data_IF_440474462310
#
_entry.id   IF_440474462310
#
_cell.length_a   1.000
_cell.length_b   1.000
_cell.length_c   1.000
_cell.angle_alpha   90.00
_cell.angle_beta   90.00
_cell.angle_gamma   90.00
#
_symmetry.space_group_name_H-M   'P 1'
#
loop_
_entity.id
_entity.type
_entity.pdbx_description
1 polymer ?
#
# COMPACT_ATOMS: atom_id res chain seq x y z
N UNK A 1 -33.58 -34.55 39.14
CA UNK A 1 -35.42 -34.30 39.66
C UNK A 1 -35.90 -34.47 38.25
N UNK A 2 -36.60 -35.77 38.42
CA UNK A 2 -37.51 -36.22 36.86
C UNK A 2 -39.03 -35.45 36.40
N UNK A 3 -39.09 -35.05 35.31
CA UNK A 3 -40.73 -35.06 34.91
C UNK A 3 -40.72 -35.73 34.30
N UNK A 4 -41.12 -37.05 33.60
CA UNK A 4 -41.68 -37.57 32.14
C UNK A 4 -43.49 -37.19 32.39
N UNK A 5 -44.25 -37.01 31.54
CA UNK A 5 -45.53 -37.01 31.07
C UNK A 5 -45.94 -36.10 29.40
N UNK A 6 -46.24 -37.39 28.50
CA UNK A 6 -47.23 -38.35 28.89
C UNK A 6 -47.85 -37.91 27.01
N UNK A 7 -47.84 -39.36 26.65
CA UNK A 7 -48.68 -39.73 25.21
C UNK A 7 -49.90 -39.50 25.56
N UNK A 8 -50.75 -38.62 24.09
CA UNK A 8 -51.94 -39.01 24.04
C UNK A 8 -52.45 -38.68 22.83
N UNK A 9 -52.78 -40.19 22.26
CA UNK A 9 -53.12 -40.45 20.79
C UNK A 9 -54.68 -40.40 21.31
N UNK A 10 -55.09 -39.63 19.85
CA UNK A 10 -56.85 -39.83 19.53
C UNK A 10 -56.64 -40.05 18.14
N UNK A 11 -56.90 -41.41 17.56
CA UNK A 11 -57.55 -42.21 16.84
C UNK A 11 -58.24 -41.68 16.41
N UNK A 12 -59.17 -41.48 15.01
CA UNK A 12 -60.15 -41.70 14.36
C UNK A 12 -61.21 -40.66 13.84
N UNK A 13 -61.30 -40.49 12.71
CA UNK A 13 -62.13 -39.96 12.18
C UNK A 13 -62.11 -40.40 10.47
N UNK A 14 -63.04 -41.34 10.23
CA UNK A 14 -62.76 -42.01 8.50
C UNK A 14 -64.50 -41.38 7.77
N UNK A 15 -63.24 -40.35 7.25
CA UNK A 15 -65.18 -40.15 6.10
C UNK A 15 -64.46 -39.69 4.53
N UNK A 16 -65.16 -40.93 3.44
CA UNK A 16 -64.63 -41.66 2.13
C UNK A 16 -65.34 -40.60 1.64
N UNK A 17 -64.79 -39.72 0.76
CA UNK A 17 -65.09 -39.06 -0.62
C UNK A 17 -63.40 -39.50 -1.66
N UNK A 18 -63.67 -40.72 -1.91
CA UNK A 18 -62.96 -40.86 -3.35
C UNK A 18 -64.09 -40.58 -4.29
N UNK A 19 -63.60 -39.24 -4.97
CA UNK A 19 -63.85 -38.90 -6.46
C UNK A 19 -62.67 -38.99 -7.25
N UNK A 20 -62.86 -40.39 -7.80
CA UNK A 20 -62.02 -40.26 -8.77
C UNK A 20 -61.80 -39.04 -10.16
N UNK A 21 -60.71 -38.25 -9.98
CA UNK A 21 -60.36 -37.79 -10.64
C UNK A 21 -59.43 -38.40 -11.84
N UNK A 22 -59.53 -38.82 -12.92
CA UNK A 22 -58.65 -39.14 -13.89
C UNK A 22 -57.84 -38.38 -14.10
N UNK A 23 -56.68 -38.46 -13.73
CA UNK A 23 -54.93 -37.83 -14.14
C UNK A 23 -55.11 -37.22 -15.38
N UNK A 24 -55.28 -36.05 -15.77
CA UNK A 24 -55.51 -35.93 -17.39
C UNK A 24 -53.94 -35.67 -17.56
N UNK A 25 -53.56 -36.21 -18.23
CA UNK A 25 -51.64 -36.81 -18.09
C UNK A 25 -51.64 -35.16 -19.15
N UNK A 26 -50.63 -34.49 -18.55
CA UNK A 26 -50.01 -33.35 -18.81
C UNK A 26 -49.27 -33.78 -20.09
N UNK A 27 -48.89 -32.87 -21.19
CA UNK A 27 -48.20 -33.25 -22.36
C UNK A 27 -47.08 -33.10 -21.13
N UNK A 28 -46.01 -34.36 -21.60
CA UNK A 28 -44.54 -33.52 -20.96
C UNK A 28 -43.73 -32.95 -21.51
N UNK A 29 -43.18 -31.64 -21.23
CA UNK A 29 -42.40 -31.12 -21.85
C UNK A 29 -41.50 -31.02 -22.78
N UNK A 30 -41.63 -31.22 -24.14
CA UNK A 30 -40.53 -31.40 -25.10
C UNK A 30 -38.90 -30.52 -24.37
N UNK A 31 -38.27 -31.49 -24.17
CA UNK A 31 -36.83 -31.75 -23.39
C UNK A 31 -35.97 -31.32 -23.93
N UNK A 32 -35.87 -29.56 -24.55
CA UNK A 32 -35.34 -29.00 -25.71
C UNK A 32 -33.86 -29.18 -25.08
N UNK A 33 -33.29 -30.47 -25.75
CA UNK A 33 -31.73 -30.67 -25.19
C UNK A 33 -31.21 -29.89 -26.05
N UNK A 34 -30.78 -28.88 -25.35
CA UNK A 34 -29.85 -28.28 -25.40
C UNK A 34 -28.78 -28.55 -25.64
N UNK A 35 -28.17 -28.65 -26.63
CA UNK A 35 -26.83 -28.92 -27.63
C UNK A 35 -25.98 -28.43 -27.24
N UNK A 36 -25.09 -28.75 -26.00
CA UNK A 36 -24.09 -27.53 -25.24
C UNK A 36 -23.12 -28.25 -26.57
N UNK A 37 -22.43 -26.53 -26.82
CA UNK A 37 -21.19 -27.23 -27.83
C UNK A 37 -19.75 -26.77 -26.95
N UNK A 38 -19.26 -28.19 -26.85
CA UNK A 38 -18.07 -28.38 -25.79
C UNK A 38 -16.99 -27.84 -26.81
N UNK A 39 -16.27 -27.12 -26.32
CA UNK A 39 -14.83 -26.57 -26.52
C UNK A 39 -14.12 -28.09 -27.15
N UNK A 40 -13.25 -27.71 -28.00
CA UNK A 40 -12.28 -28.66 -28.66
C UNK A 40 -10.73 -28.41 -27.89
N UNK A 41 -10.18 -29.44 -27.77
CA UNK A 41 -8.98 -29.57 -27.24
C UNK A 41 -7.83 -28.30 -27.75
N UNK A 42 -7.93 -28.05 -28.77
CA UNK A 42 -6.89 -27.52 -29.61
C UNK A 42 -7.17 -26.10 -29.38
N UNK A 43 -8.51 -25.71 -29.11
CA UNK A 43 -8.90 -24.20 -29.04
C UNK A 43 -8.83 -24.17 -27.66
N UNK A 44 -8.60 -24.98 -26.72
CA UNK A 44 -8.27 -24.88 -25.27
C UNK A 44 -6.47 -24.70 -24.93
N UNK A 45 -5.66 -25.22 -26.04
CA UNK A 45 -4.37 -25.52 -25.76
C UNK A 45 -4.07 -23.56 -26.71
N UNK A 46 -4.65 -23.40 -27.83
CA UNK A 46 -4.14 -22.01 -28.07
C UNK A 46 -4.21 -20.87 -27.35
N UNK A 47 -5.68 -20.77 -26.37
CA UNK A 47 -6.18 -20.08 -25.60
C UNK A 47 -4.55 -20.02 -24.55
N UNK A 48 -4.56 -21.43 -23.81
CA UNK A 48 -3.97 -21.32 -22.80
C UNK A 48 -2.39 -20.82 -22.73
N UNK A 49 -1.82 -20.97 -24.30
CA UNK A 49 -0.36 -20.77 -24.92
C UNK A 49 -0.76 -19.44 -24.53
N UNK A 50 -1.36 -18.60 -25.43
CA UNK A 50 -1.85 -17.04 -25.47
C UNK A 50 -1.75 -16.12 -23.89
N UNK A 51 -2.50 -16.67 -23.37
CA UNK A 51 -2.52 -16.23 -22.17
C UNK A 51 -1.50 -16.87 -21.52
N UNK A 52 -0.60 -17.77 -21.43
CA UNK A 52 0.97 -18.05 -20.79
C UNK A 52 1.74 -16.92 -21.01
N UNK A 53 1.78 -16.55 -22.33
CA UNK A 53 2.63 -15.60 -23.12
C UNK A 53 2.31 -14.35 -22.32
N UNK A 54 0.87 -13.74 -22.43
CA UNK A 54 0.97 -12.50 -21.70
C UNK A 54 1.01 -12.30 -20.05
N UNK A 55 0.55 -13.37 -19.60
CA UNK A 55 1.25 -13.61 -18.01
C UNK A 55 2.19 -13.69 -17.51
N UNK A 56 3.74 -14.20 -18.56
CA UNK A 56 5.03 -13.80 -18.34
C UNK A 56 5.27 -12.49 -18.34
N UNK A 57 4.94 -11.35 -19.04
CA UNK A 57 5.18 -10.40 -19.05
C UNK A 57 4.46 -9.40 -17.64
N UNK A 58 3.02 -9.79 -17.44
CA UNK A 58 2.31 -9.09 -16.74
C UNK A 58 2.32 -9.38 -15.48
N UNK A 59 2.92 -10.57 -14.89
CA UNK A 59 3.36 -11.09 -13.48
C UNK A 59 4.24 -10.06 -12.66
N UNK A 60 5.52 -9.92 -13.66
CA UNK A 60 6.85 -9.16 -12.81
C UNK A 60 6.61 -7.94 -13.34
N UNK A 61 5.62 -7.08 -14.07
CA UNK A 61 4.98 -5.89 -13.60
C UNK A 61 4.31 -5.35 -12.73
N UNK A 62 3.33 -6.48 -12.18
CA UNK A 62 2.35 -6.26 -11.13
C UNK A 62 2.98 -6.49 -9.92
N UNK A 63 4.16 -7.35 -9.87
CA UNK A 63 4.61 -7.42 -8.19
C UNK A 63 5.30 -5.93 -8.10
N UNK A 64 5.82 -4.90 -9.48
CA UNK A 64 6.82 -3.87 -9.09
C UNK A 64 5.59 -3.09 -8.76
N UNK A 65 4.33 -3.07 -9.32
CA UNK A 65 3.24 -1.84 -9.04
C UNK A 65 3.25 -2.15 -7.88
N UNK A 66 2.88 -3.42 -7.11
CA UNK A 66 2.64 -3.04 -5.86
C UNK A 66 3.69 -3.11 -5.03
N UNK A 67 4.72 -3.28 -4.88
CA UNK A 67 5.90 -2.82 -3.88
C UNK A 67 6.04 -1.12 -3.94
N UNK A 68 5.22 -0.47 -5.28
CA UNK A 68 5.68 1.11 -5.07
C UNK A 68 4.55 1.07 -4.35
N UNK A 69 3.04 0.66 -4.25
CA UNK A 69 1.88 1.40 -3.73
C UNK A 69 2.58 1.10 -2.41
N UNK A 70 3.14 -0.25 -1.80
CA UNK A 70 3.53 -0.74 -0.32
C UNK A 70 4.04 0.97 0.03
N UNK A 71 5.56 0.98 -0.87
CA UNK A 71 6.13 2.27 -0.62
C UNK A 71 5.08 3.73 0.12
N UNK A 72 4.32 3.61 -1.27
CA UNK A 72 3.37 4.68 -1.07
C UNK A 72 2.60 4.96 0.88
N UNK A 73 2.56 3.68 1.72
CA UNK A 73 2.07 3.78 2.87
C UNK A 73 3.67 4.53 3.65
N UNK A 74 4.80 3.92 3.46
CA UNK A 74 5.51 4.81 4.15
C UNK A 74 5.76 6.31 3.96
N UNK A 75 5.73 6.73 2.92
CA UNK A 75 5.72 8.19 2.21
C UNK A 75 4.59 8.82 3.37
N UNK A 76 2.77 8.17 3.56
CA UNK A 76 2.15 8.58 4.19
C UNK A 76 2.36 8.84 5.88
N UNK A 77 3.10 7.66 6.05
CA UNK A 77 3.00 7.90 7.92
C UNK A 77 4.80 8.73 8.11
N UNK A 78 5.58 8.92 6.86
CA UNK A 78 6.16 9.70 7.32
C UNK A 78 6.14 11.59 7.25
N UNK A 79 4.71 11.75 6.43
CA UNK A 79 3.83 13.01 6.98
C UNK A 79 3.71 13.45 8.25
N UNK A 80 3.70 12.51 9.01
CA UNK A 80 3.44 12.76 10.79
C UNK A 80 5.11 13.25 11.31
N UNK A 81 6.53 12.32 10.78
CA UNK A 81 7.39 12.92 11.07
C UNK A 81 7.68 14.48 10.59
N UNK A 82 7.27 14.38 9.14
CA UNK A 82 7.57 15.96 8.68
C UNK A 82 7.48 16.82 9.53
N UNK A 83 6.04 16.49 10.04
CA UNK A 83 5.35 18.20 10.49
C UNK A 83 5.81 18.29 12.08
N UNK A 84 6.50 17.04 13.21
CA UNK A 84 7.17 17.14 14.11
C UNK A 84 8.44 17.79 13.91
N UNK A 85 9.31 17.34 12.87
CA UNK A 85 10.38 18.18 12.01
C UNK A 85 10.22 19.88 12.58
N UNK A 86 8.91 20.10 11.40
CA UNK A 86 8.67 21.82 11.27
C UNK A 86 8.18 22.21 12.96
N UNK A 87 8.00 21.44 13.48
CA UNK A 87 7.43 22.15 14.91
C UNK A 87 8.64 22.79 15.88
N UNK A 88 9.80 21.27 15.73
CA UNK A 88 10.92 21.29 16.30
C UNK A 88 11.60 22.64 15.52
N UNK A 89 11.88 22.60 14.77
CA UNK A 89 12.50 23.58 13.23
C UNK A 89 12.04 25.24 14.17
N UNK A 90 10.61 25.22 14.47
CA UNK A 90 10.34 26.62 14.78
C UNK A 90 10.39 26.96 16.53
N UNK A 91 10.33 25.69 17.21
CA UNK A 91 11.09 25.69 18.65
C UNK A 91 12.45 25.95 19.34
N UNK A 92 13.00 25.66 18.10
CA UNK A 92 14.49 25.21 18.55
C UNK A 92 15.07 24.08 18.95
N UNK A 93 14.25 22.87 18.96
CA UNK A 93 14.34 21.55 19.81
C UNK A 93 14.96 20.87 18.97
N UNK A 94 15.64 19.71 19.67
CA UNK A 94 16.14 18.63 19.00
C UNK A 94 14.86 18.16 18.25
N UNK A 95 15.18 17.81 16.37
CA UNK A 95 14.28 17.35 15.40
C UNK A 95 13.37 16.69 15.35
N UNK A 96 13.74 15.31 16.27
CA UNK A 96 13.11 14.02 16.78
C UNK A 96 12.37 14.30 18.29
N UNK A 97 12.54 15.58 18.79
CA UNK A 97 11.80 15.76 19.91
C UNK A 97 10.53 15.74 20.17
N UNK A 98 10.07 14.96 20.88
CA UNK A 98 8.40 13.97 21.20
C UNK A 98 7.85 13.46 20.08
N UNK A 99 8.72 13.03 19.13
CA UNK A 99 8.26 12.15 18.21
C UNK A 99 8.62 10.94 18.36
N UNK A 100 7.09 10.15 18.24
CA UNK A 100 7.61 8.65 18.99
C UNK A 100 6.86 7.94 17.20
N UNK A 101 7.65 7.06 17.02
CA UNK A 101 8.12 5.98 15.67
C UNK A 101 7.05 5.77 15.84
N UNK A 102 5.63 5.12 15.06
CA UNK A 102 4.91 4.62 15.02
C UNK A 102 5.31 2.89 15.11
N UNK A 103 4.24 2.27 15.48
CA UNK A 103 4.33 0.79 15.48
C UNK A 103 4.88 0.01 13.78
N UNK A 104 5.81 -0.84 13.74
CA UNK A 104 6.20 -1.37 12.38
C UNK A 104 4.53 -2.07 12.05
N UNK A 105 4.19 -1.85 11.19
CA UNK A 105 3.71 -1.98 10.21
C UNK A 105 3.87 -3.54 9.04
N UNK A 106 3.21 -3.69 8.35
CA UNK A 106 3.29 -5.11 7.34
C UNK A 106 3.60 -4.55 6.44
N UNK A 107 4.59 -3.22 5.89
CA UNK A 107 5.36 -2.89 4.85
C UNK A 107 6.15 -2.13 5.60
N UNK A 108 6.14 -1.42 6.54
CA UNK A 108 7.02 0.25 7.04
C UNK A 108 7.45 -0.95 8.53
N UNK A 109 9.16 -1.20 8.21
CA UNK A 109 9.59 -1.48 9.48
C UNK A 109 10.00 -0.11 10.83
N UNK A 110 10.39 0.65 10.22
CA UNK A 110 10.58 1.60 11.47
C UNK A 110 10.72 3.17 10.46
N UNK A 111 10.25 4.65 11.48
CA UNK A 111 10.77 5.50 10.75
C UNK A 111 11.61 6.50 11.74
N UNK A 112 12.48 6.90 11.14
CA UNK A 112 13.45 7.41 12.58
C UNK A 112 13.54 8.78 12.37
N UNK A 113 14.08 9.70 13.07
CA UNK A 113 14.54 11.45 12.57
C UNK A 113 15.89 12.08 13.29
N UNK A 114 16.44 11.96 12.65
CA UNK A 114 17.79 12.44 13.20
C UNK A 114 17.62 14.11 13.69
N UNK A 115 17.87 13.79 14.78
CA UNK A 115 17.86 14.74 15.56
C UNK A 115 19.02 16.21 15.47
N UNK A 116 19.44 16.46 14.86
CA UNK A 116 20.43 16.91 14.67
C UNK A 116 20.41 17.80 13.18
N UNK A 117 20.00 16.76 11.98
CA UNK A 117 19.44 17.68 10.99
C UNK A 117 18.05 17.35 10.42
N UNK A 118 17.07 16.96 11.13
CA UNK A 118 15.95 16.70 10.88
C UNK A 118 15.28 15.44 9.72
N UNK A 119 16.63 14.98 9.03
CA UNK A 119 16.10 14.37 8.05
C UNK A 119 15.45 13.19 8.45
N UNK A 120 14.48 12.32 7.95
CA UNK A 120 13.65 11.37 8.21
C UNK A 120 13.92 10.40 6.94
N UNK A 121 14.43 9.06 7.72
CA UNK A 121 14.66 7.93 7.35
C UNK A 121 14.08 6.50 7.77
N UNK A 122 13.12 6.54 6.61
CA UNK A 122 12.22 5.02 6.45
C UNK A 122 12.51 3.84 5.98
N UNK A 123 12.52 3.20 6.68
CA UNK A 123 12.90 1.58 6.75
C UNK A 123 11.62 0.88 6.21
N UNK A 124 12.08 -0.13 4.85
CA UNK A 124 10.52 -0.75 4.86
C UNK A 124 11.33 -2.13 5.32
N UNK A 125 9.77 -3.20 5.46
CA UNK A 125 10.21 -4.83 5.50
C UNK A 125 10.33 -5.51 4.34
N UNK A 126 10.78 -6.44 4.17
CA UNK A 126 11.56 -7.69 3.06
C UNK A 126 9.86 -8.09 1.94
N UNK A 127 8.63 -7.47 2.41
CA UNK A 127 7.76 -7.55 1.59
C UNK A 127 7.80 -6.09 0.52
N UNK A 128 8.53 -4.91 0.80
CA UNK A 128 8.92 -4.29 -0.14
C UNK A 128 10.13 -4.30 -0.87
N UNK A 129 11.46 -4.31 -0.07
CA UNK A 129 12.61 -4.65 -0.95
C UNK A 129 13.67 -5.68 0.69
N UNK A 130 14.62 -6.42 -0.32
CA UNK A 130 15.52 -7.17 0.36
C UNK A 130 15.91 -6.32 1.92
N UNK A 131 16.88 -6.97 2.96
CA UNK A 131 17.85 -5.91 3.71
C UNK A 131 18.59 -5.17 3.46
N UNK A 132 18.65 -4.50 4.09
CA UNK A 132 20.09 -3.68 3.00
C UNK A 132 19.66 -2.64 2.04
N UNK A 133 18.53 -2.77 1.56
CA UNK A 133 18.14 -2.23 0.13
C UNK A 133 16.89 -1.29 0.02
N UNK A 134 16.41 -1.30 1.67
CA UNK A 134 14.60 -1.30 1.83
C UNK A 134 14.57 0.31 2.41
N UNK A 135 15.74 1.18 2.08
CA UNK A 135 15.63 2.79 3.15
C UNK A 135 15.42 3.88 2.09
N UNK A 136 14.40 4.69 2.36
CA UNK A 136 14.62 6.19 1.69
C UNK A 136 14.57 6.80 2.78
N UNK A 137 14.94 8.10 2.40
CA UNK A 137 15.37 9.24 3.09
C UNK A 137 14.43 10.44 2.75
N UNK A 138 14.24 10.91 3.72
CA UNK A 138 13.51 12.61 3.50
C UNK A 138 14.67 13.65 3.63
N UNK A 139 14.93 14.81 2.95
CA UNK A 139 16.18 15.47 3.39
C UNK A 139 15.62 17.14 3.38
N UNK A 140 15.17 17.70 4.62
CA UNK A 140 14.68 18.74 5.03
C UNK A 140 15.29 19.73 4.43
N UNK A 141 15.17 21.06 3.78
CA UNK A 141 15.94 22.11 3.30
C UNK A 141 15.03 23.48 3.38
N UNK A 142 15.67 24.95 3.97
CA UNK A 142 15.28 25.77 4.07
C UNK A 142 15.70 26.85 3.46
N UNK A 143 15.64 28.18 2.96
CA UNK A 143 16.18 28.94 2.04
C UNK A 143 17.24 29.54 3.39
N UNK A 144 18.88 30.24 2.64
CA UNK A 144 19.61 30.88 3.18
C UNK A 144 19.27 32.24 3.43
N UNK A 145 17.99 32.64 2.70
CA UNK A 145 17.52 34.38 3.90
C UNK A 145 15.98 34.47 3.17
N UNK A 146 15.63 34.99 4.02
CA UNK A 146 14.15 35.06 4.21
C UNK A 146 13.81 36.22 2.88
N UNK A 147 14.83 37.00 2.52
CA UNK A 147 14.21 38.00 1.09
C UNK A 147 14.44 37.87 0.21
N UNK A 148 15.74 37.23 0.16
CA UNK A 148 16.66 37.06 -1.50
C UNK A 148 17.05 35.88 -1.30
N UNK A 149 16.44 35.02 -1.09
CA UNK A 149 16.93 33.01 -1.07
C UNK A 149 18.04 33.29 -2.23
N UNK A 150 19.33 32.83 -2.44
CA UNK A 150 20.17 32.29 -3.30
C UNK A 150 20.56 30.87 -3.15
N UNK A 151 20.31 30.13 -1.78
CA UNK A 151 20.61 29.02 -1.89
C UNK A 151 19.27 28.24 -1.13
N UNK A 152 19.72 26.97 -1.04
CA UNK A 152 19.12 25.81 0.39
C UNK A 152 19.82 25.45 0.70
N UNK A 153 19.95 25.66 2.39
CA UNK A 153 20.86 24.88 3.44
C UNK A 153 20.08 23.78 4.11
N UNK A 154 20.75 23.14 4.78
CA UNK A 154 20.33 21.67 5.60
C UNK A 154 20.10 22.29 6.56
N UNK A 155 18.64 22.25 7.63
CA UNK A 155 18.26 22.47 8.88
C UNK A 155 19.27 22.17 9.94
N UNK A 156 19.50 22.89 11.17
CA UNK A 156 20.49 22.97 11.84
C UNK A 156 20.06 23.02 13.00
N UNK A 157 20.18 22.38 14.41
CA UNK A 157 19.42 22.26 15.49
C UNK A 157 19.61 23.44 16.03
N UNK A 158 18.47 24.34 17.02
CA UNK A 158 18.84 25.33 17.76
C UNK A 158 18.82 26.76 16.13
N UNK A 159 18.88 26.79 15.13
CA UNK A 159 18.87 27.71 14.08
C UNK A 159 17.62 27.99 14.05
N UNK A 160 16.88 29.37 13.98
CA UNK A 160 15.90 29.65 13.50
C UNK A 160 15.90 29.54 11.66
N UNK A 161 14.81 29.48 11.25
CA UNK A 161 14.70 28.55 9.92
C UNK A 161 14.13 30.01 9.29
N UNK A 162 14.90 30.52 7.91
CA UNK A 162 14.36 31.59 7.55
C UNK A 162 13.54 31.83 6.24
N UNK A 163 12.36 30.77 6.75
CA UNK A 163 11.26 30.56 5.38
C UNK A 163 10.91 28.95 5.32
N UNK A 164 9.86 28.87 4.46
CA UNK A 164 9.35 27.58 4.63
C UNK A 164 10.30 26.46 4.62
N UNK A 165 10.24 25.57 5.31
CA UNK A 165 10.79 23.82 4.79
C UNK A 165 10.45 23.35 3.19
N UNK A 166 10.98 23.12 2.60
CA UNK A 166 10.95 21.84 1.83
C UNK A 166 11.45 20.33 2.00
N UNK A 167 10.68 19.82 1.54
CA UNK A 167 11.08 18.54 1.45
C UNK A 167 11.59 17.58 0.23
N UNK A 168 12.56 16.80 -0.02
CA UNK A 168 13.46 16.44 -0.84
C UNK A 168 13.35 14.81 -1.05
N UNK A 169 12.98 13.84 -1.32
CA UNK A 169 13.06 12.35 -1.20
C UNK A 169 13.91 11.95 -1.87
N UNK A 170 14.72 10.79 -1.29
CA UNK A 170 16.25 10.24 -1.99
C UNK A 170 15.51 8.69 -1.74
N UNK A 171 15.67 8.08 -3.27
CA UNK A 171 16.17 6.54 -2.98
C UNK A 171 16.95 6.18 -3.28
N UNK A 172 17.80 5.04 -3.28
CA UNK A 172 18.74 4.36 -3.84
C UNK A 172 19.21 4.86 -5.43
N UNK A 173 20.28 5.35 -5.94
CA UNK A 173 20.80 5.77 -6.92
C UNK A 173 20.64 7.35 -6.95
N UNK A 174 19.74 8.26 -6.43
CA UNK A 174 18.98 9.44 -7.08
C UNK A 174 20.98 10.07 -5.98
N UNK A 175 21.86 10.71 -6.24
CA UNK A 175 22.68 11.16 -6.17
C UNK A 175 22.98 13.07 -6.02
N UNK A 176 22.32 13.46 -6.67
CA UNK A 176 21.54 15.38 -6.63
C UNK A 176 20.13 15.60 -6.34
N UNK A 177 20.39 16.65 -5.97
CA UNK A 177 19.54 17.07 -5.73
C UNK A 177 18.39 17.55 -7.16
N UNK A 178 16.94 17.18 -6.79
CA UNK A 178 16.11 17.86 -7.87
C UNK A 178 15.27 19.21 -7.69
N UNK A 179 15.73 19.72 -6.53
CA UNK A 179 14.78 20.84 -5.88
C UNK A 179 14.85 22.10 -7.03
N UNK A 180 14.03 23.00 -8.05
CA UNK A 180 14.25 24.16 -8.63
C UNK A 180 15.07 25.37 -7.10
N UNK A 181 15.17 26.45 -8.40
CA UNK A 181 15.98 27.32 -7.88
C UNK A 181 15.13 28.09 -6.70
N UNK A 182 15.80 28.18 -5.10
CA UNK A 182 17.19 29.47 -5.15
C UNK A 182 18.17 27.98 -5.33
N UNK A 183 18.60 27.09 -5.94
CA UNK A 183 19.88 25.95 -6.11
C UNK A 183 19.23 24.46 -5.05
N UNK A 184 19.93 23.58 -5.61
CA UNK A 184 20.19 22.74 -4.99
C UNK A 184 19.86 22.30 -3.68
N UNK A 185 19.35 21.02 -3.37
CA UNK A 185 18.92 21.19 -1.26
C UNK A 185 20.16 20.23 -1.38
N UNK A 186 20.24 20.19 0.45
CA UNK A 186 21.29 19.34 0.46
C UNK A 186 21.11 17.82 0.28
N UNK A 187 21.95 17.13 0.77
CA UNK A 187 22.21 15.51 -0.25
C UNK A 187 22.07 14.90 1.55
N UNK A 188 21.44 13.77 1.57
CA UNK A 188 20.86 12.63 2.92
C UNK A 188 22.46 12.49 3.10
N UNK A 189 22.89 12.78 4.90
CA UNK A 189 23.80 12.44 5.30
C UNK A 189 23.96 10.71 5.24
N UNK A 190 22.99 9.87 5.38
CA UNK A 190 23.28 8.39 4.96
C UNK A 190 22.61 8.06 3.96
N UNK A 191 23.37 7.51 3.09
CA UNK A 191 22.96 6.28 1.68
C UNK A 191 21.42 5.65 1.67
N UNK A 192 20.40 6.58 1.04
CA UNK A 192 19.22 5.94 0.60
C UNK A 192 19.39 4.34 0.02
N UNK A 193 18.89 3.52 0.08
CA UNK A 193 19.09 1.79 -0.34
C UNK A 193 18.27 1.28 -1.20
N UNK A 194 16.96 1.95 -1.07
CA UNK A 194 15.75 1.05 -1.95
C UNK A 194 15.81 1.38 -3.01
N UNK A 195 15.85 0.57 -3.91
CA UNK A 195 16.15 0.78 -5.62
C UNK A 195 15.61 1.10 -5.86
N UNK A 196 15.57 2.36 -7.29
CA UNK A 196 14.95 3.05 -7.62
C UNK A 196 13.56 3.00 -8.78
N UNK A 197 13.69 1.92 -8.87
CA UNK A 197 12.69 0.94 -9.59
C UNK A 197 11.18 1.10 -9.12
N UNK A 198 11.44 1.23 -7.67
CA UNK A 198 10.40 0.60 -6.46
C UNK A 198 10.29 1.73 -5.64
N UNK A 199 11.01 2.99 -5.73
CA UNK A 199 10.45 4.44 -5.77
C UNK A 199 9.80 4.85 -6.38
N UNK A 200 8.84 5.88 -5.70
CA UNK A 200 8.16 7.29 -6.55
C UNK A 200 9.04 7.91 -7.51
N UNK A 201 8.32 8.47 -7.88
CA UNK A 201 8.54 9.50 -9.13
C UNK A 201 9.78 10.55 -8.59
N UNK A 202 9.27 10.98 -7.58
CA UNK A 202 9.79 12.22 -6.39
C UNK A 202 11.17 12.05 -5.73
N UNK A 203 11.11 10.72 -5.67
CA UNK A 203 12.39 9.98 -4.50
C UNK A 203 13.37 9.31 -6.13
N UNK A 204 13.27 9.89 -6.70
CA UNK A 204 14.21 9.36 -8.38
C UNK A 204 14.61 9.94 -9.05
N UNK A 205 16.00 10.41 -9.22
CA UNK A 205 16.45 11.81 -10.21
C UNK A 205 15.94 11.62 -11.81
#
# INVERSE_FOLDING_TARGET
>A
MTAIVAVASLSTFCAPWLRAHSPRAWPAPLARVRRWWGFTLIELMIVLAIVGVIAAYAIPAYQDYLARSRVGEGLSLASAAQLTVGENAGSGNAFGSGYASPPATRNVQSIHIDDDTGQITVAFTARVSDEGANTIVFVPSAPDSADTPTARVALTKGAAQKGTITWECFAGGKAASSLPAPGAGPLPADAPTLPSNLAPPECRS
#
